data_IF_911741494390
#
_entry.id   IF_911741494390
#
_cell.length_a   1.000
_cell.length_b   1.000
_cell.length_c   1.000
_cell.angle_alpha   90.00
_cell.angle_beta   90.00
_cell.angle_gamma   90.00
#
_symmetry.space_group_name_H-M   'P 1'
#
loop_
_entity.id
_entity.type
_entity.pdbx_description
1 polymer ?
#
# COMPACT_ATOMS: atom_id res chain seq x y z
N UNK A 1 26.63 -0.69 -0.70
CA UNK A 1 26.01 -1.39 0.76
C UNK A 1 24.64 -2.21 0.38
N UNK A 2 24.33 -3.66 0.64
CA UNK A 2 23.33 -4.31 0.47
C UNK A 2 22.26 -3.93 0.99
N UNK A 3 20.63 -3.84 0.29
CA UNK A 3 19.25 -3.25 0.60
C UNK A 3 18.52 -4.52 0.64
N UNK A 4 17.71 -4.45 1.79
CA UNK A 4 16.23 -5.03 2.22
C UNK A 4 15.49 -4.70 2.51
N UNK A 5 14.09 -5.37 1.83
CA UNK A 5 12.94 -4.67 1.89
C UNK A 5 12.09 -5.71 2.57
N UNK A 6 11.07 -4.69 3.55
CA UNK A 6 10.54 -5.33 4.88
C UNK A 6 9.28 -4.69 4.42
N UNK A 7 8.06 -6.27 4.59
CA UNK A 7 7.03 -5.26 4.18
C UNK A 7 6.03 -6.05 5.39
N UNK A 8 5.52 -4.51 5.82
CA UNK A 8 4.82 -4.86 7.42
C UNK A 8 3.16 -5.72 7.14
N UNK A 9 2.76 -6.62 8.32
CA UNK A 9 2.11 -7.39 8.38
C UNK A 9 0.30 -6.13 8.49
N UNK A 10 -0.63 -7.18 9.09
CA UNK A 10 -1.91 -6.37 9.75
C UNK A 10 -1.55 -5.79 11.16
N UNK A 11 -1.99 -5.44 11.60
CA UNK A 11 -1.60 -3.71 12.83
C UNK A 11 -1.00 -2.77 12.70
N UNK A 12 -0.56 -2.89 10.80
CA UNK A 12 0.77 -1.33 10.69
C UNK A 12 -0.29 -0.71 9.88
N UNK A 13 -1.87 -1.06 9.77
CA UNK A 13 -2.79 0.28 8.96
C UNK A 13 -2.68 1.42 9.73
N UNK A 14 -2.80 2.39 8.84
CA UNK A 14 -3.06 4.12 9.56
C UNK A 14 -3.68 4.64 8.43
N UNK A 15 -4.69 5.61 9.07
CA UNK A 15 -5.71 6.17 8.11
C UNK A 15 -4.13 7.06 7.34
N UNK A 16 -4.89 7.47 6.37
CA UNK A 16 -4.11 8.90 5.16
C UNK A 16 -2.66 7.69 5.16
N UNK A 17 -2.77 6.36 4.96
CA UNK A 17 -1.90 5.81 4.66
C UNK A 17 -1.67 5.42 3.01
N UNK A 18 -0.62 5.92 2.09
CA UNK A 18 -0.11 5.75 0.55
C UNK A 18 -0.75 6.95 0.02
N UNK A 19 -1.44 8.20 1.05
CA UNK A 19 -1.98 9.29 0.37
C UNK A 19 -0.88 10.21 -0.42
N UNK A 20 0.01 10.17 0.45
CA UNK A 20 0.98 11.15 0.27
C UNK A 20 1.73 10.49 -0.69
N UNK A 21 2.07 9.52 -1.24
CA UNK A 21 2.82 8.81 -2.20
C UNK A 21 1.85 8.76 -3.39
N UNK A 22 0.47 8.86 -3.61
CA UNK A 22 -0.62 9.07 -4.77
C UNK A 22 -0.56 10.52 -5.07
N UNK A 23 -0.25 11.19 -4.22
CA UNK A 23 -0.30 12.58 -4.26
C UNK A 23 0.77 12.87 -5.24
N UNK A 24 2.18 12.49 -4.95
CA UNK A 24 3.47 13.10 -5.51
C UNK A 24 3.56 12.14 -6.74
N UNK A 25 3.52 11.04 -6.70
CA UNK A 25 3.98 10.05 -7.93
C UNK A 25 2.81 9.24 -7.96
N UNK A 26 2.51 9.34 -9.69
CA UNK A 26 1.68 8.91 -10.74
C UNK A 26 1.44 7.10 -10.77
N UNK A 27 2.78 6.91 -10.61
CA UNK A 27 2.79 5.19 -10.67
C UNK A 27 2.34 4.92 -9.12
N UNK A 28 2.50 5.77 -8.07
CA UNK A 28 1.40 5.31 -6.68
C UNK A 28 0.28 5.47 -7.06
N UNK A 29 -0.32 6.58 -7.52
CA UNK A 29 -1.94 6.14 -7.85
C UNK A 29 -2.47 5.62 -8.45
N UNK A 30 -1.68 4.75 -10.12
CA UNK A 30 -2.02 3.97 -10.69
C UNK A 30 -2.63 2.10 -9.92
N UNK A 31 -1.32 2.23 -9.28
CA UNK A 31 -1.66 1.48 -7.85
C UNK A 31 -2.87 1.02 -7.40
N UNK A 32 -3.09 2.59 -6.87
CA UNK A 32 -4.27 2.36 -5.67
C UNK A 32 -6.04 2.72 -6.77
N UNK A 33 -5.85 2.62 -7.96
CA UNK A 33 -6.73 2.94 -9.02
C UNK A 33 -7.07 1.74 -9.33
N UNK A 34 -5.99 1.06 -10.00
CA UNK A 34 -6.01 -0.61 -10.37
C UNK A 34 -6.85 -1.34 -9.15
N UNK A 35 -6.16 -0.86 -7.76
CA UNK A 35 -6.66 -1.67 -6.36
C UNK A 35 -8.19 -1.22 -6.39
N UNK A 36 -8.57 -0.13 -6.62
CA UNK A 36 -10.17 -0.08 -6.41
C UNK A 36 -11.08 -0.96 -8.16
N UNK A 37 -10.36 -0.53 -9.25
CA UNK A 37 -11.09 -1.21 -9.86
C UNK A 37 -11.45 -2.47 -9.91
N UNK A 38 -10.25 -3.78 -9.37
CA UNK A 38 -10.11 -4.94 -8.93
C UNK A 38 -10.94 -5.25 -7.85
N UNK A 39 -11.08 -4.95 -6.71
CA UNK A 39 -12.08 -5.10 -5.60
C UNK A 39 -13.43 -4.71 -5.76
N UNK A 40 -13.60 -3.69 -6.88
CA UNK A 40 -15.07 -3.21 -6.81
C UNK A 40 -16.01 -2.54 -5.47
N UNK A 41 -14.44 -1.89 -4.84
CA UNK A 41 -15.29 -0.52 -4.20
C UNK A 41 -13.73 0.20 -3.52
N UNK A 42 -14.25 0.92 -3.02
CA UNK A 42 -13.40 2.27 -3.06
C UNK A 42 -12.41 2.08 -1.30
N UNK A 43 -11.25 1.35 -2.25
CA UNK A 43 -10.26 0.82 -1.20
C UNK A 43 -9.39 2.35 -1.17
N UNK A 44 -9.16 3.59 -1.90
CA UNK A 44 -8.57 4.43 -1.41
C UNK A 44 -9.67 5.38 -0.36
N UNK A 45 -10.83 5.49 -0.52
CA UNK A 45 -11.47 5.94 0.46
C UNK A 45 -11.28 5.29 1.51
N UNK A 46 -11.57 4.12 1.99
CA UNK A 46 -11.24 3.08 3.06
C UNK A 46 -10.06 3.69 3.78
N UNK A 47 -8.79 3.65 3.08
CA UNK A 47 -7.08 3.97 3.25
C UNK A 47 -7.18 5.11 3.68
N UNK A 48 -7.73 6.09 3.45
CA UNK A 48 -7.55 7.56 3.36
C UNK A 48 -8.32 8.09 4.26
N UNK A 49 -9.39 7.70 4.87
CA UNK A 49 -10.45 8.64 5.17
C UNK A 49 -11.24 7.55 6.38
N UNK A 50 -10.61 6.16 7.00
CA UNK A 50 -11.36 5.14 7.21
C UNK A 50 -12.72 5.43 7.86
N UNK A 51 -14.01 5.28 7.15
CA UNK A 51 -15.36 5.83 6.94
C UNK A 51 -15.76 4.43 8.12
N UNK A 52 -16.67 4.83 9.24
CA UNK A 52 -16.98 3.86 9.63
C UNK A 52 -16.25 3.06 10.14
N UNK A 53 -14.56 3.01 10.68
CA UNK A 53 -13.45 2.17 11.00
C UNK A 53 -13.69 0.93 10.45
N UNK A 54 -13.87 1.03 9.05
CA UNK A 54 -14.01 0.03 8.07
C UNK A 54 -12.25 -0.26 8.25
N UNK A 55 -11.25 0.52 8.19
CA UNK A 55 -10.22 -0.14 7.87
C UNK A 55 -8.84 -1.06 8.41
N UNK A 56 -10.23 -1.51 9.87
CA UNK A 56 -9.97 -2.44 11.36
C UNK A 56 -10.40 -3.68 10.54
N UNK A 57 -11.49 -3.89 9.57
CA UNK A 57 -11.82 -4.87 9.71
C UNK A 57 -10.71 -6.06 8.14
N UNK A 58 -10.54 -7.09 8.70
CA UNK A 58 -9.42 -7.95 8.02
C UNK A 58 -9.78 -8.09 6.76
N UNK A 59 -10.50 -7.76 6.06
CA UNK A 59 -11.50 -8.04 4.53
C UNK A 59 -11.05 -6.30 3.79
N UNK A 60 -10.92 -5.59 4.58
CA UNK A 60 -10.34 -4.20 4.17
C UNK A 60 -8.75 -3.78 4.59
N UNK A 61 -8.21 -3.97 5.60
CA UNK A 61 -7.22 -4.01 6.09
C UNK A 61 -5.85 -4.39 5.07
N UNK A 62 -6.19 -6.41 4.99
CA UNK A 62 -5.01 -6.60 4.13
C UNK A 62 -5.08 -6.19 3.17
N UNK A 63 -6.18 -5.94 1.75
CA UNK A 63 -6.09 -5.16 0.89
C UNK A 63 -5.15 -3.34 0.88
N UNK A 64 -5.67 -2.43 1.64
CA UNK A 64 -5.26 -1.54 1.92
C UNK A 64 -3.56 -1.33 1.93
N UNK A 65 -2.76 -2.49 2.91
CA UNK A 65 -2.11 -2.66 3.23
C UNK A 65 -0.41 -2.88 2.45
N UNK A 66 -1.22 -4.25 1.23
CA UNK A 66 -1.06 -4.45 0.09
C UNK A 66 -0.36 -3.46 -0.70
N UNK A 67 -1.53 -2.95 -1.03
CA UNK A 67 -2.03 -2.12 -2.02
C UNK A 67 -0.56 -1.14 -1.48
N UNK A 68 -0.75 -0.29 -0.74
CA UNK A 68 0.49 0.94 0.10
C UNK A 68 1.66 0.02 -0.20
N UNK A 69 1.87 -1.03 0.09
CA UNK A 69 3.46 -1.63 0.05
C UNK A 69 3.73 -1.60 -1.36
N UNK A 70 2.72 -1.87 -2.04
CA UNK A 70 3.06 -2.29 -3.72
C UNK A 70 3.20 -0.88 -4.34
N UNK A 71 2.60 -0.10 -3.69
CA UNK A 71 2.47 1.33 -4.50
C UNK A 71 3.82 2.47 -4.01
N UNK A 72 4.40 2.24 -2.44
CA UNK A 72 5.85 2.53 -2.26
C UNK A 72 6.75 1.78 -2.89
N UNK A 73 6.89 0.52 -3.10
CA UNK A 73 7.39 -0.53 -4.14
C UNK A 73 7.76 -0.04 -5.24
N UNK A 74 6.52 0.49 -6.25
CA UNK A 74 6.64 1.04 -7.53
C UNK A 74 7.61 2.69 -7.40
N UNK A 75 7.24 3.03 -6.61
CA UNK A 75 7.79 4.96 -6.54
C UNK A 75 9.26 4.20 -6.17
N UNK A 76 10.00 3.44 -5.25
CA UNK A 76 11.18 3.06 -5.54
C UNK A 76 11.71 2.21 -6.09
N UNK A 77 11.31 1.60 -7.52
CA UNK A 77 11.58 1.04 -8.65
C UNK A 77 11.39 2.42 -9.76
N UNK A 78 10.92 3.23 -9.77
CA UNK A 78 10.47 4.77 -10.80
C UNK A 78 12.31 5.47 -10.54
N UNK A 79 12.80 5.25 -9.47
CA UNK A 79 14.04 5.84 -9.02
C UNK A 79 15.38 4.90 -9.20
N UNK A 80 14.99 3.68 -9.64
CA UNK A 80 15.62 2.90 -9.85
C UNK A 80 16.29 2.06 -8.52
N UNK A 81 15.63 2.41 -7.68
CA UNK A 81 16.15 1.72 -6.05
C UNK A 81 15.37 0.43 -6.64
N UNK A 82 16.44 -0.37 -6.25
CA UNK A 82 16.17 -2.18 -6.56
C UNK A 82 16.48 -2.78 -4.79
N UNK A 83 16.02 -4.35 -4.35
CA UNK A 83 16.40 -4.56 -3.19
C UNK A 83 17.47 -5.53 -3.48
N UNK A 84 18.23 -5.66 -2.64
CA UNK A 84 18.85 -7.41 -3.14
C UNK A 84 18.41 -8.69 -2.24
N UNK A 85 17.65 -8.67 -1.31
CA UNK A 85 16.92 -9.16 -0.03
C UNK A 85 15.58 -8.40 0.12
N UNK A 86 14.03 -9.70 -0.22
CA UNK A 86 12.69 -9.21 0.31
C UNK A 86 12.61 -10.39 1.72
N UNK A 87 11.56 -9.96 2.32
CA UNK A 87 10.46 -10.71 3.98
C UNK A 87 9.53 -9.91 3.76
N UNK A 88 8.66 -10.77 4.43
CA UNK A 88 7.55 -9.85 5.03
C UNK A 88 7.27 -10.58 6.07
N UNK A 89 5.83 -10.15 6.63
CA UNK A 89 5.26 -10.59 7.80
C UNK A 89 3.68 -10.92 7.49
N UNK A 90 3.71 -11.89 7.61
CA UNK A 90 1.88 -12.62 7.50
C UNK A 90 1.29 -12.19 5.90
N UNK A 91 0.76 -10.97 6.28
CA UNK A 91 0.09 -10.17 4.38
C UNK A 91 1.37 -9.66 3.76
N UNK A 92 2.36 -9.35 4.69
CA UNK A 92 3.25 -8.40 3.60
C UNK A 92 4.49 -9.27 2.55
#
# INVERSE_FOLDING_TARGET
MKKAFIFPGQGSQAVEMGKALAEKFSVAAEIFDRANNILGWDLKKIAREDPNEELVRTDRTQPALFTTSVAALEVLRSFGIEPDAVAGHSIG
#
